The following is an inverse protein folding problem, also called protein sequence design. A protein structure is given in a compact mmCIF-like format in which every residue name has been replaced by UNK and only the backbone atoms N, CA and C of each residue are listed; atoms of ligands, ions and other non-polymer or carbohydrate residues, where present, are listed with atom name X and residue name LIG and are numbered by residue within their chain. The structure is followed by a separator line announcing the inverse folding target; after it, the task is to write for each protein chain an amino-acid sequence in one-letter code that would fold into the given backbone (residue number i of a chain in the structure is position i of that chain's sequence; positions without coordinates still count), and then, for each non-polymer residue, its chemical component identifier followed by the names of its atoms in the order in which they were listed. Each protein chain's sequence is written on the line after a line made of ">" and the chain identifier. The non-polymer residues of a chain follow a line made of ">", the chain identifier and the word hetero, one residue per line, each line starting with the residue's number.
data_IF_533228254565
#
_entry.id   IF_533228254565
#
_cell.length_a   1.000
_cell.length_b   1.000
_cell.length_c   1.000
_cell.angle_alpha   90.00
_cell.angle_beta   90.00
_cell.angle_gamma   90.00
#
_symmetry.space_group_name_H-M   'P 1'
#
loop_
_entity.id
_entity.type
_entity.pdbx_description
1 polymer ?
#
# COMPACT_ATOMS: atom_id res chain seq x y z
N UNK A 1 -21.72 7.64 -8.07
CA UNK A 1 -20.18 7.17 -8.67
C UNK A 1 -20.17 5.55 -8.08
N UNK A 2 -19.13 5.11 -8.76
CA UNK A 2 -18.43 3.46 -8.34
C UNK A 2 -18.04 4.11 -7.30
N UNK A 3 -18.29 3.55 -6.24
CA UNK A 3 -17.14 3.35 -5.13
C UNK A 3 -16.19 2.30 -5.07
N UNK A 4 -15.07 3.20 -5.12
CA UNK A 4 -13.48 2.28 -5.26
C UNK A 4 -13.49 1.38 -4.10
N UNK A 5 -12.90 0.16 -3.86
CA UNK A 5 -12.62 -0.26 -2.88
C UNK A 5 -11.41 -0.25 -2.27
N UNK A 6 -11.82 -0.11 -0.79
CA UNK A 6 -10.61 0.38 0.26
C UNK A 6 -9.64 -0.65 0.92
N UNK A 7 -8.45 -0.68 0.46
CA UNK A 7 -7.24 -1.68 0.89
C UNK A 7 -6.56 -1.34 2.08
N UNK A 8 -6.81 -1.39 3.23
CA UNK A 8 -6.05 -1.15 4.88
C UNK A 8 -5.08 -1.86 4.40
N UNK A 9 -3.49 -0.78 4.20
CA UNK A 9 -2.66 -1.48 4.57
C UNK A 9 -2.31 -1.94 6.26
N UNK A 10 -1.92 -3.00 6.69
CA UNK A 10 -1.81 -3.54 8.23
C UNK A 10 -0.22 -3.15 8.16
N UNK A 11 -0.36 -1.99 9.55
CA UNK A 11 0.79 -1.14 9.54
C UNK A 11 1.91 -1.88 10.43
N UNK A 12 1.17 -3.18 11.42
CA UNK A 12 2.43 -4.21 12.16
C UNK A 12 3.36 -4.71 11.79
N UNK A 13 4.08 -4.77 12.92
CA UNK A 13 5.50 -6.02 12.46
C UNK A 13 5.16 -7.30 13.08
N UNK A 14 4.21 -7.84 13.10
CA UNK A 14 4.47 -9.13 13.94
C UNK A 14 2.29 -9.69 13.52
N UNK A 15 2.28 -10.83 14.03
CA UNK A 15 1.00 -11.38 12.88
C UNK A 15 -0.16 -11.02 14.26
N UNK A 16 0.17 -10.99 15.56
CA UNK A 16 -0.70 -9.97 16.60
C UNK A 16 -1.24 -8.34 16.07
N UNK A 17 -0.28 -8.08 15.45
CA UNK A 17 -0.13 -6.19 15.44
C UNK A 17 -0.99 -6.01 14.05
N UNK A 18 -0.84 -6.91 13.38
CA UNK A 18 -1.62 -6.97 11.87
C UNK A 18 -2.85 -7.38 12.39
N UNK A 19 -3.03 -8.93 13.00
CA UNK A 19 -4.58 -8.94 13.40
C UNK A 19 -5.23 -8.26 13.91
N UNK A 20 -4.67 -7.17 14.80
CA UNK A 20 -5.56 -6.32 15.58
C UNK A 20 -5.43 -4.72 14.72
N UNK A 21 -5.10 -4.20 13.65
CA UNK A 21 -5.26 -3.47 12.25
C UNK A 21 -6.41 -4.07 11.63
N UNK A 22 -6.27 -5.69 11.60
CA UNK A 22 -7.27 -5.81 10.44
C UNK A 22 -8.25 -6.39 11.48
N UNK A 23 -8.82 -5.69 12.42
CA UNK A 23 -10.05 -6.08 13.05
C UNK A 23 -10.45 -4.64 13.38
N UNK A 24 -9.53 -3.50 13.21
CA UNK A 24 -10.12 -2.22 13.01
C UNK A 24 -10.65 -1.96 11.99
N UNK A 25 -9.68 -2.38 10.70
CA UNK A 25 -10.13 -2.19 9.40
C UNK A 25 -11.72 -2.47 9.07
N UNK A 26 -12.10 -3.66 9.95
CA UNK A 26 -13.03 -4.52 9.66
C UNK A 26 -14.22 -3.39 10.62
N UNK A 27 -14.14 -2.85 11.29
CA UNK A 27 -14.93 -2.38 11.94
C UNK A 27 -15.67 -0.70 11.17
N UNK A 28 -14.37 -0.30 10.35
CA UNK A 28 -14.39 0.91 9.84
C UNK A 28 -15.33 0.67 8.75
N UNK A 29 -15.22 -0.81 8.28
CA UNK A 29 -15.92 -0.54 6.74
C UNK A 29 -15.21 -0.50 5.69
N UNK A 30 -13.86 -1.12 6.06
CA UNK A 30 -12.66 -1.48 5.01
C UNK A 30 -13.06 -2.80 3.80
N UNK A 31 -12.93 -3.23 2.38
CA UNK A 31 -13.34 -3.81 1.46
C UNK A 31 -12.03 -4.81 1.68
N UNK A 32 -10.90 -4.67 2.16
CA UNK A 32 -9.73 -5.18 1.47
C UNK A 32 -8.74 -5.04 3.02
N UNK A 33 -7.87 -6.29 3.43
CA UNK A 33 -7.00 -5.95 4.35
C UNK A 33 -5.22 -5.93 3.70
N UNK A 34 -4.86 -5.65 3.29
CA UNK A 34 -2.88 -5.71 3.15
C UNK A 34 -2.22 -6.14 4.10
N UNK A 35 -1.69 -7.59 4.30
CA UNK A 35 -0.76 -7.71 4.94
C UNK A 35 0.67 -7.56 4.21
N UNK A 36 0.93 -6.88 4.47
CA UNK A 36 2.79 -6.45 4.30
C UNK A 36 3.51 -7.65 4.79
N UNK A 37 4.00 -8.79 4.60
CA UNK A 37 4.48 -9.95 4.74
C UNK A 37 6.02 -9.99 5.01
N UNK A 38 6.63 -8.92 4.16
CA UNK A 38 8.36 -8.65 4.16
C UNK A 38 8.18 -7.42 5.70
N UNK A 39 6.61 -6.97 5.92
CA UNK A 39 7.18 -6.91 7.84
C UNK A 39 7.50 -7.48 8.97
N UNK A 40 7.08 -8.66 8.53
CA UNK A 40 7.17 -10.14 9.88
C UNK A 40 8.73 -9.64 10.00
N UNK A 41 9.56 -9.30 9.24
CA UNK A 41 11.26 -9.70 9.59
C UNK A 41 11.85 -8.44 10.13
N UNK A 42 10.92 -7.49 10.47
CA UNK A 42 11.53 -6.20 10.94
C UNK A 42 11.03 -5.89 12.18
N UNK A 43 11.58 -5.34 13.67
CA UNK A 43 10.92 -4.75 14.84
C UNK A 43 11.05 -3.35 14.44
N UNK A 44 9.75 -2.64 14.40
CA UNK A 44 9.35 -1.36 14.36
C UNK A 44 10.14 -0.72 15.83
N UNK A 45 11.28 0.40 15.77
CA UNK A 45 12.21 1.16 16.28
C UNK A 45 11.12 2.24 16.57
N UNK A 46 10.53 2.88 17.61
CA UNK A 46 9.87 4.12 17.59
C UNK A 46 11.07 5.45 18.03
N UNK A 47 11.23 6.63 17.44
CA UNK A 47 12.02 7.30 17.57
C UNK A 47 11.50 7.74 19.11
N UNK A 48 12.52 8.42 19.92
CA UNK A 48 12.98 8.69 21.52
C UNK A 48 11.62 10.11 21.29
N UNK A 49 11.05 10.26 22.80
CA UNK A 49 10.14 11.47 22.72
C UNK A 49 11.01 12.16 22.91
N UNK A 50 11.05 13.65 21.65
CA UNK A 50 11.46 14.99 21.58
C UNK A 50 11.14 15.55 22.99
N UNK A 51 12.23 16.25 23.56
CA UNK A 51 12.03 16.97 24.89
C UNK A 51 11.36 18.33 24.01
N UNK A 52 10.41 18.41 24.54
CA UNK A 52 9.90 20.03 23.87
C UNK A 52 10.45 21.36 24.36
N UNK A 53 11.20 21.77 24.18
CA UNK A 53 11.52 22.94 24.84
C UNK A 53 11.10 24.42 24.78
N UNK A 54 10.15 25.46 25.59
CA UNK A 54 9.29 25.89 25.30
C UNK A 54 9.28 27.36 24.60
N UNK A 55 10.17 27.08 24.74
CA UNK A 55 11.26 29.09 23.85
C UNK A 55 10.90 28.92 22.60
N UNK A 56 10.12 29.51 21.69
CA UNK A 56 9.72 30.07 20.62
C UNK A 56 9.79 31.37 20.78
N UNK A 57 11.11 32.18 20.51
CA UNK A 57 10.65 33.72 20.91
C UNK A 57 9.77 34.65 20.18
N UNK A 58 9.43 33.42 18.75
CA UNK A 58 8.16 34.47 17.92
C UNK A 58 6.86 33.85 18.26
N UNK A 59 6.02 33.56 19.28
CA UNK A 59 4.92 33.08 19.78
C UNK A 59 3.88 31.67 18.68
N UNK A 60 4.87 31.57 17.65
CA UNK A 60 4.36 30.43 16.75
C UNK A 60 5.25 29.19 17.78
N UNK A 61 3.82 28.32 18.10
CA UNK A 61 4.68 26.83 18.54
C UNK A 61 4.69 26.37 17.11
N UNK A 62 5.90 25.99 17.28
CA UNK A 62 6.30 24.85 16.12
C UNK A 62 5.86 23.41 16.36
N UNK A 63 4.92 22.99 15.68
CA UNK A 63 4.71 21.19 16.34
C UNK A 63 6.37 20.71 15.71
N UNK A 64 6.76 19.70 16.43
CA UNK A 64 8.00 19.14 16.37
C UNK A 64 8.02 18.20 14.66
N UNK A 65 8.25 18.12 14.23
CA UNK A 65 8.21 17.27 12.48
C UNK A 65 8.15 15.73 13.24
N UNK A 66 7.56 15.07 12.29
CA UNK A 66 7.24 13.76 12.28
C UNK A 66 8.46 13.14 12.32
N UNK A 67 9.30 12.00 12.80
CA UNK A 67 10.25 11.28 12.32
C UNK A 67 9.53 10.07 12.69
N UNK A 68 9.86 8.90 11.40
CA UNK A 68 9.35 8.07 10.73
C UNK A 68 10.34 7.05 11.58
N UNK A 69 9.67 6.18 12.13
CA UNK A 69 10.33 4.82 12.96
C UNK A 69 11.47 4.21 12.24
N UNK A 70 12.37 3.51 12.39
CA UNK A 70 13.43 3.07 12.11
C UNK A 70 13.20 1.58 12.26
N UNK A 71 13.39 0.83 11.02
CA UNK A 71 12.72 -0.49 10.75
C UNK A 71 14.35 -1.49 10.96
N UNK A 72 14.36 -2.09 11.95
CA UNK A 72 15.75 -2.97 12.14
C UNK A 72 15.53 -4.40 11.85
N UNK A 73 16.10 -4.89 10.61
CA UNK A 73 15.93 -6.04 10.27
C UNK A 73 16.54 -7.61 11.49
N UNK A 74 15.65 -8.54 10.79
CA UNK A 74 15.25 -9.68 11.83
C UNK A 74 16.10 -10.92 10.52
N UNK A 75 16.94 -11.74 11.23
CA UNK A 75 17.06 -13.14 11.15
C UNK A 75 15.88 -13.84 10.24
N UNK A 76 15.86 -14.38 8.73
CA UNK A 76 14.66 -15.27 8.28
C UNK A 76 14.59 -15.87 8.80
N UNK A 77 15.07 -16.84 9.42
CA UNK A 77 14.98 -17.66 10.52
C UNK A 77 14.08 -17.55 11.60
N UNK A 78 13.82 -15.87 11.86
CA UNK A 78 13.13 -15.53 13.08
C UNK A 78 11.81 -15.20 12.56
N UNK A 79 10.91 -16.05 11.30
CA UNK A 79 9.34 -15.96 11.06
C UNK A 79 9.08 -17.26 10.77
N UNK A 80 7.98 -17.70 11.04
CA UNK A 80 7.48 -19.33 11.10
C UNK A 80 6.55 -18.47 9.51
N UNK A 81 6.78 -18.52 8.79
CA UNK A 81 5.97 -18.27 7.72
C UNK A 81 4.62 -18.99 7.63
N UNK A 82 4.82 -20.47 7.45
CA UNK A 82 3.24 -21.66 7.29
C UNK A 82 2.11 -20.90 8.50
N UNK A 83 2.69 -20.97 9.66
CA UNK A 83 2.22 -20.83 10.96
C UNK A 83 1.85 -19.21 10.82
N UNK A 84 2.25 -18.17 10.07
CA UNK A 84 2.07 -17.05 9.92
C UNK A 84 0.72 -17.01 8.83
N UNK A 85 0.52 -17.29 8.09
CA UNK A 85 -0.27 -17.53 6.94
C UNK A 85 -1.55 -18.24 7.07
N UNK A 86 -1.46 -19.24 8.37
CA UNK A 86 -2.64 -19.72 8.69
C UNK A 86 -3.39 -18.83 9.54
N UNK A 87 -2.48 -18.39 10.21
CA UNK A 87 -3.09 -17.45 11.29
C UNK A 87 -3.77 -15.68 10.20
N UNK A 88 -3.53 -15.57 9.77
CA UNK A 88 -3.95 -14.60 9.00
C UNK A 88 -5.08 -15.02 8.01
N UNK A 89 -4.93 -16.21 7.42
CA UNK A 89 -6.47 -16.62 6.96
C UNK A 89 -7.68 -17.19 7.91
N UNK A 90 -7.19 -17.73 9.06
CA UNK A 90 -8.12 -17.72 10.56
C UNK A 90 -8.70 -16.63 11.20
N UNK A 91 -8.04 -15.54 10.86
CA UNK A 91 -7.66 -14.24 12.05
C UNK A 91 -8.70 -12.48 11.51
N UNK A 92 -8.34 -13.00 9.89
CA UNK A 92 -8.66 -11.66 9.16
C UNK A 92 -10.32 -11.99 8.32
N UNK A 93 -11.36 -11.32 8.86
CA UNK A 93 -12.37 -11.81 8.30
C UNK A 93 -12.74 -10.95 6.68
N UNK A 94 -12.02 -10.07 6.50
CA UNK A 94 -12.19 -9.41 4.85
C UNK A 94 -11.21 -10.26 4.02
N UNK A 95 -11.30 -9.99 2.71
CA UNK A 95 -10.23 -10.29 1.96
C UNK A 95 -8.87 -9.65 2.08
N UNK A 96 -7.94 -10.71 1.62
CA UNK A 96 -6.82 -10.54 2.12
C UNK A 96 -6.29 -9.81 0.75
N UNK A 97 -5.04 -9.14 0.63
CA UNK A 97 -3.97 -8.72 -0.10
C UNK A 97 -2.59 -9.40 0.43
N UNK A 98 -2.01 -10.38 -0.29
CA UNK A 98 -0.50 -10.72 0.57
C UNK A 98 0.57 -10.05 -0.01
N UNK A 99 1.33 -8.97 0.45
CA UNK A 99 2.31 -8.79 -0.08
C UNK A 99 3.71 -8.67 0.21
N UNK A 100 4.96 -9.10 -0.84
CA UNK A 100 5.85 -9.33 0.14
C UNK A 100 6.64 -8.79 -0.47
N UNK A 101 6.87 -7.05 -0.75
CA UNK A 101 7.59 -5.92 -1.10
C UNK A 101 9.08 -6.00 -1.18
N UNK A 102 9.72 -5.65 -2.25
CA UNK A 102 11.10 -6.09 -1.84
C UNK A 102 11.84 -4.30 -1.65
N UNK A 103 13.18 -4.60 -1.16
CA UNK A 103 13.50 -3.73 -0.84
C UNK A 103 13.33 -2.54 -2.00
N UNK A 104 13.92 -2.64 -3.38
CA UNK A 104 14.23 -2.08 -4.13
C UNK A 104 13.00 -0.92 -4.62
N UNK A 105 11.53 -1.12 -3.85
CA UNK A 105 10.38 -0.58 -4.29
C UNK A 105 9.85 -0.16 -3.05
N UNK A 106 10.53 -0.04 -1.95
CA UNK A 106 10.44 0.33 -0.45
C UNK A 106 9.91 -0.52 0.66
N UNK A 107 9.93 -1.79 0.46
CA UNK A 107 10.10 -3.27 0.71
C UNK A 107 10.61 -3.20 2.20
N UNK A 108 10.69 -4.23 3.00
CA UNK A 108 11.67 -4.65 4.36
C UNK A 108 11.91 -6.32 4.02
N UNK A 109 11.73 -6.56 3.34
CA UNK A 109 12.07 -8.19 3.36
C UNK A 109 14.08 -8.11 2.82
N UNK A 110 14.16 -9.02 4.18
CA UNK A 110 15.58 -9.08 4.30
C UNK A 110 16.23 -10.40 3.58
N UNK A 111 15.74 -11.07 2.44
CA UNK A 111 16.35 -12.01 1.93
C UNK A 111 16.92 -11.87 0.40
N UNK A 112 17.10 -12.59 -0.52
CA UNK A 112 17.01 -13.16 -1.45
C UNK A 112 15.75 -12.57 -2.72
N UNK A 113 16.08 -12.46 -3.57
CA UNK A 113 14.76 -12.75 -4.52
C UNK A 113 14.33 -13.70 -4.34
N UNK A 114 15.20 -14.88 -4.77
CA UNK A 114 14.44 -16.50 -4.91
C UNK A 114 13.68 -16.40 -3.79
N UNK A 115 14.26 -16.28 -2.36
CA UNK A 115 13.36 -16.33 -1.29
C UNK A 115 12.39 -15.98 -0.81
N UNK A 116 12.44 -14.42 -1.25
CA UNK A 116 10.76 -13.32 -1.68
C UNK A 116 9.85 -14.11 -2.54
N UNK A 117 10.27 -14.71 -3.76
CA UNK A 117 9.51 -15.32 -4.62
C UNK A 117 8.89 -17.29 -3.73
N UNK A 118 9.31 -17.61 -3.42
CA UNK A 118 9.04 -18.48 -2.03
C UNK A 118 8.22 -17.94 -1.25
N UNK A 119 8.42 -16.99 -0.83
CA UNK A 119 7.55 -15.99 0.19
C UNK A 119 6.19 -16.49 -0.60
N UNK A 120 6.27 -15.95 -1.72
CA UNK A 120 5.15 -15.15 -2.71
C UNK A 120 4.02 -16.44 -3.33
N UNK A 121 5.03 -17.38 -3.45
CA UNK A 121 4.84 -19.02 -3.85
C UNK A 121 3.85 -19.71 -2.71
N UNK A 122 4.40 -19.61 -1.42
CA UNK A 122 3.40 -19.81 -0.33
C UNK A 122 2.32 -19.29 0.06
N UNK A 123 2.60 -17.71 -0.57
CA UNK A 123 1.40 -17.34 -0.31
C UNK A 123 0.18 -17.72 -1.06
N UNK A 124 -0.12 -17.97 -2.17
CA UNK A 124 -0.81 -18.22 -3.57
C UNK A 124 -1.38 -19.68 -3.35
N UNK A 125 -0.21 -20.56 -2.70
CA UNK A 125 -0.68 -21.77 -2.43
C UNK A 125 -1.74 -22.01 -0.97
N UNK A 126 -1.25 -20.91 -0.25
CA UNK A 126 -2.26 -20.52 1.08
C UNK A 126 -3.57 -20.38 0.10
N UNK A 127 -3.86 -20.10 -1.09
CA UNK A 127 -5.37 -19.66 -1.52
C UNK A 127 -5.90 -18.38 -1.01
N UNK A 128 -4.82 -17.11 -0.90
CA UNK A 128 -5.40 -16.00 -0.45
C UNK A 128 -6.13 -15.34 -1.81
N UNK A 129 -6.70 -14.61 -1.54
CA UNK A 129 -7.60 -13.73 -2.05
C UNK A 129 -6.95 -12.92 -3.22
N UNK A 130 -6.05 -12.47 -2.64
CA UNK A 130 -5.35 -11.71 -3.61
C UNK A 130 -3.85 -11.45 -3.29
N UNK A 131 -2.55 -11.58 -4.32
CA UNK A 131 -1.46 -11.27 -4.22
C UNK A 131 -0.67 -10.62 -5.08
N UNK A 132 -0.23 -9.39 -4.27
CA UNK A 132 0.48 -8.32 -4.80
C UNK A 132 2.04 -8.58 -5.56
N UNK A 133 2.02 -8.87 -6.85
CA UNK A 133 3.32 -9.06 -7.77
C UNK A 133 3.86 -7.48 -8.20
N UNK A 134 5.20 -7.52 -8.30
CA UNK A 134 5.79 -6.16 -9.16
C UNK A 134 5.86 -6.91 -10.12
N UNK A 135 5.82 -6.25 -11.55
CA UNK A 135 6.22 -6.05 -12.70
C UNK A 135 7.23 -6.46 -12.66
N UNK A 136 8.46 -6.25 -12.49
CA UNK A 136 9.89 -6.12 -12.53
C UNK A 136 10.27 -7.74 -12.34
N UNK A 137 9.58 -9.04 -11.57
CA UNK A 137 9.67 -9.79 -11.37
C UNK A 137 10.03 -10.11 -12.62
N UNK A 138 11.08 -11.02 -12.97
CA UNK A 138 11.74 -11.76 -14.07
C UNK A 138 10.58 -12.49 -14.65
N UNK A 139 10.44 -12.19 -16.32
CA UNK A 139 9.21 -13.22 -17.05
C UNK A 139 9.01 -14.21 -16.57
N UNK A 140 9.99 -15.24 -16.70
CA UNK A 140 9.87 -16.91 -16.55
C UNK A 140 9.39 -16.86 -14.91
N UNK A 141 9.70 -16.71 -13.98
CA UNK A 141 9.07 -16.36 -12.87
C UNK A 141 8.03 -16.03 -12.28
N UNK A 142 7.78 -14.71 -13.06
CA UNK A 142 6.22 -14.07 -13.04
C UNK A 142 5.17 -15.34 -13.84
N UNK A 143 5.48 -15.84 -15.12
CA UNK A 143 4.72 -16.24 -15.37
C UNK A 143 4.50 -17.88 -14.77
N UNK A 144 5.11 -18.39 -13.87
CA UNK A 144 5.00 -19.82 -13.03
C UNK A 144 3.94 -19.11 -11.55
N UNK A 145 4.41 -18.22 -11.37
CA UNK A 145 3.53 -17.06 -10.32
C UNK A 145 2.01 -16.96 -10.87
N UNK A 146 1.84 -16.12 -11.45
CA UNK A 146 0.40 -16.24 -12.53
C UNK A 146 -0.03 -17.84 -12.82
N UNK A 147 0.57 -18.97 -13.15
CA UNK A 147 0.39 -20.04 -13.49
C UNK A 147 -0.72 -20.65 -12.10
N UNK A 148 0.25 -20.70 -11.38
CA UNK A 148 0.10 -21.06 -9.98
C UNK A 148 -1.13 -20.15 -9.33
N UNK A 149 -1.12 -19.25 -9.44
CA UNK A 149 -2.55 -18.68 -9.16
C UNK A 149 -3.96 -18.48 -9.57
N UNK A 150 -3.75 -18.86 -11.02
CA UNK A 150 -4.75 -19.22 -11.74
C UNK A 150 -6.06 -20.07 -11.35
N UNK A 151 -6.90 -19.74 -11.18
CA UNK A 151 -8.62 -19.54 -10.48
C UNK A 151 -8.45 -19.70 -8.95
N UNK A 152 -7.42 -19.76 -8.40
CA UNK A 152 -7.13 -19.69 -6.91
C UNK A 152 -7.17 -18.48 -6.26
N UNK A 153 -6.12 -17.55 -6.61
CA UNK A 153 -5.88 -15.97 -6.13
C UNK A 153 -5.91 -14.90 -6.99
N UNK A 154 -6.50 -13.92 -7.23
CA UNK A 154 -6.13 -12.59 -8.10
C UNK A 154 -4.42 -11.67 -7.74
N UNK A 155 -4.20 -11.42 -8.97
CA UNK A 155 -3.29 -10.69 -8.99
C UNK A 155 -3.64 -8.99 -8.97
N UNK A 156 -3.02 -8.31 -8.36
CA UNK A 156 -2.13 -7.01 -7.97
C UNK A 156 -0.87 -6.96 -8.84
N UNK A 157 -0.67 -6.67 -10.30
CA UNK A 157 0.30 -5.82 -10.76
C UNK A 157 0.71 -4.57 -10.65
N UNK A 158 1.54 -4.88 -10.00
CA UNK A 158 2.21 -3.56 -9.35
C UNK A 158 3.73 -3.07 -9.87
N UNK A 159 4.27 -1.64 -9.69
CA UNK A 159 5.15 -0.68 -9.72
C UNK A 159 5.33 0.52 -8.90
N UNK A 160 6.19 0.40 -8.06
CA UNK A 160 6.72 2.08 -7.26
C UNK A 160 8.07 2.36 -7.59
N UNK A 161 7.25 3.38 -7.59
CA UNK A 161 8.91 4.30 -8.48
C UNK A 161 9.38 5.47 -6.98
N UNK A 162 10.76 5.04 -6.68
CA UNK A 162 11.12 6.26 -5.82
C UNK A 162 11.57 7.81 -6.07
N UNK A 163 11.49 8.12 -7.18
CA UNK A 163 11.59 8.91 -7.96
C UNK A 163 10.01 10.04 -7.90
N UNK A 164 9.94 11.34 -8.78
CA UNK A 164 8.62 11.85 -9.02
C UNK A 164 8.30 11.69 -10.37
N UNK A 165 7.13 11.43 -10.78
CA UNK A 165 6.88 11.28 -12.12
C UNK A 165 7.63 12.60 -12.98
N UNK A 166 8.08 12.26 -14.15
CA UNK A 166 8.08 13.43 -14.96
C UNK A 166 6.87 14.03 -15.48
N UNK A 167 6.02 13.29 -15.61
CA UNK A 167 4.47 13.56 -16.48
C UNK A 167 3.42 12.58 -16.10
N UNK A 168 2.09 13.23 -16.64
CA UNK A 168 0.93 12.55 -16.59
C UNK A 168 0.78 11.32 -17.91
N UNK A 169 1.52 11.92 -18.40
CA UNK A 169 1.89 10.90 -19.68
C UNK A 169 2.64 9.48 -19.02
N UNK A 170 3.76 10.06 -18.67
CA UNK A 170 5.03 8.36 -17.91
C UNK A 170 4.10 8.11 -17.08
N UNK A 171 2.94 8.40 -16.50
CA UNK A 171 2.14 7.71 -15.80
C UNK A 171 1.38 6.88 -16.77
N UNK A 172 0.97 7.26 -17.08
CA UNK A 172 -0.24 6.70 -18.29
C UNK A 172 0.58 5.59 -18.84
N UNK A 173 1.52 5.61 -19.46
CA UNK A 173 2.66 4.28 -20.10
C UNK A 173 2.52 3.31 -19.00
N UNK A 174 3.07 3.76 -17.86
CA UNK A 174 3.69 2.98 -16.98
C UNK A 174 2.46 1.59 -16.71
N UNK A 175 0.79 2.24 -16.84
CA UNK A 175 -0.10 1.54 -16.34
C UNK A 175 0.14 0.43 -17.93
N UNK A 176 -0.42 1.44 -18.73
CA UNK A 176 -0.30 0.58 -19.99
C UNK A 176 0.55 -0.44 -20.18
N UNK A 177 1.73 -0.57 -19.90
CA UNK A 177 2.62 -1.32 -19.31
C UNK A 177 2.11 -2.40 -18.82
N UNK A 178 1.36 -2.05 -17.74
CA UNK A 178 1.01 -3.37 -16.63
C UNK A 178 -0.36 -4.40 -17.66
N UNK A 179 -0.84 -3.60 -18.37
CA UNK A 179 -2.07 -4.50 -18.80
C UNK A 179 -1.63 -5.78 -19.69
N UNK A 180 -2.90 -7.00 -18.87
CA UNK A 180 -2.42 -8.62 -19.27
C UNK A 180 -1.31 -8.88 -18.14
N UNK A 181 -0.91 -8.12 -17.45
CA UNK A 181 -0.36 -9.06 -16.23
C UNK A 181 -0.70 -8.99 -14.79
N UNK A 182 -2.20 -8.72 -14.81
CA UNK A 182 -2.82 -8.91 -13.39
C UNK A 182 -4.60 -8.11 -13.74
N UNK A 183 -4.99 -8.83 -12.83
CA UNK A 183 -6.46 -7.86 -12.33
C UNK A 183 -6.95 -6.44 -11.75
N UNK A 184 -5.91 -6.09 -11.46
CA UNK A 184 -5.67 -4.44 -11.15
C UNK A 184 -4.26 -4.03 -11.51
N UNK A 185 -4.38 -3.18 -12.50
CA UNK A 185 -2.95 -2.69 -12.42
C UNK A 185 -2.53 -1.46 -11.68
N UNK A 186 -1.53 -1.57 -11.10
CA UNK A 186 -0.75 -0.13 -9.76
C UNK A 186 0.29 0.27 -9.46
N UNK A 187 -0.07 1.89 -10.03
CA UNK A 187 1.33 2.05 -9.78
C UNK A 187 1.57 3.55 -8.72
N UNK A 188 2.55 3.41 -8.17
CA UNK A 188 2.89 4.13 -6.89
C UNK A 188 4.31 5.16 -6.80
N UNK A 189 3.93 6.73 -7.05
CA UNK A 189 5.07 7.13 -7.01
C UNK A 189 5.52 7.85 -6.21
N UNK A 190 6.94 8.18 -5.90
CA UNK A 190 7.15 9.49 -4.73
C UNK A 190 6.45 10.34 -5.27
N UNK A 191 6.11 11.87 -4.58
CA UNK A 191 5.57 12.96 -4.22
C UNK A 191 6.69 13.67 -3.49
N UNK A 192 6.82 14.98 -4.10
CA UNK A 192 7.88 16.20 -3.15
C UNK A 192 6.27 17.37 -2.95
N UNK A 193 5.12 17.40 -3.22
CA UNK A 193 3.92 17.94 -3.24
C UNK A 193 3.40 18.05 -4.50
N UNK A 194 2.59 19.89 -4.90
CA UNK A 194 1.07 20.05 -5.40
C UNK A 194 1.39 19.35 -7.09
N UNK A 195 2.66 19.39 -7.17
CA UNK A 195 3.19 19.46 -8.88
C UNK A 195 3.03 17.85 -9.08
N UNK A 196 3.86 17.02 -8.46
CA UNK A 196 3.69 15.43 -8.75
C UNK A 196 2.08 14.87 -8.52
N UNK A 197 1.34 15.64 -7.26
CA UNK A 197 0.38 14.96 -6.78
C UNK A 197 -0.87 15.52 -8.37
N UNK A 198 -0.50 16.88 -9.07
CA UNK A 198 -1.25 16.85 -10.02
C UNK A 198 -0.88 16.17 -11.06
N UNK A 199 0.18 15.77 -11.23
CA UNK A 199 0.89 14.89 -12.54
C UNK A 199 -0.02 13.37 -12.41
N UNK A 200 -0.38 12.89 -10.83
CA UNK A 200 -0.79 11.75 -10.63
C UNK A 200 -2.45 11.94 -10.58
N UNK A 201 -2.34 12.96 -10.47
CA UNK A 201 -4.37 13.41 -10.48
C UNK A 201 -4.79 13.31 -12.30
N UNK A 202 -4.25 14.34 -12.81
CA UNK A 202 -4.47 14.07 -14.38
C UNK A 202 -4.19 12.45 -14.89
N UNK A 203 -3.73 11.75 -14.76
CA UNK A 203 -3.36 10.60 -15.37
C UNK A 203 -4.95 9.90 -15.10
N UNK A 204 -4.87 9.72 -13.38
CA UNK A 204 -6.17 8.92 -13.20
C UNK A 204 -7.52 9.68 -14.42
N UNK A 205 -7.89 11.41 -14.36
CA UNK A 205 -8.80 11.86 -14.53
C UNK A 205 -8.69 11.28 -15.91
N UNK A 206 -7.33 10.81 -17.00
CA UNK A 206 -7.96 10.87 -18.05
C UNK A 206 -7.63 9.29 -18.34
N UNK A 207 -7.52 8.44 -17.34
CA UNK A 207 -7.70 7.01 -17.48
C UNK A 207 -9.30 6.63 -16.87
N UNK A 208 -9.98 7.67 -15.88
CA UNK A 208 -11.06 7.23 -15.41
C UNK A 208 -12.37 5.86 -16.24
N UNK A 209 -12.06 6.02 -17.48
CA UNK A 209 -12.84 5.87 -18.33
C UNK A 209 -12.40 4.31 -19.01
N UNK A 210 -11.19 4.10 -18.59
CA UNK A 210 -10.58 2.56 -19.04
C UNK A 210 -11.01 1.54 -18.57
N UNK A 211 -11.07 0.30 -19.20
CA UNK A 211 -11.71 -1.30 -19.04
C UNK A 211 -10.59 -1.60 -18.09
N UNK A 212 -9.95 -1.24 -18.04
CA UNK A 212 -8.74 -1.92 -17.27
C UNK A 212 -8.69 -1.11 -15.44
N UNK A 213 -8.64 -2.04 -14.44
CA UNK A 213 -9.04 -1.61 -12.91
C UNK A 213 -7.72 -1.10 -12.70
N UNK A 214 -7.33 -0.43 -12.00
CA UNK A 214 -6.46 1.40 -12.00
C UNK A 214 -6.46 1.02 -10.41
N UNK A 215 -5.14 1.62 -10.33
CA UNK A 215 -4.63 2.44 -8.79
C UNK A 215 -3.61 2.96 -9.27
N UNK A 216 -3.43 4.23 -9.19
CA UNK A 216 -2.81 5.57 -9.26
C UNK A 216 -2.67 6.18 -7.48
N UNK A 217 -1.09 6.01 -7.32
CA UNK A 217 -1.13 6.76 -5.91
C UNK A 217 0.37 7.28 -5.74
N UNK A 218 0.17 8.03 -4.84
CA UNK A 218 1.42 9.07 -4.63
C UNK A 218 2.14 8.61 -3.07
N UNK A 219 3.26 8.84 -2.85
CA UNK A 219 3.62 8.64 -1.26
C UNK A 219 4.63 9.88 -1.31
N UNK A 220 4.23 10.58 -0.12
CA UNK A 220 4.93 11.98 0.09
C UNK A 220 3.70 12.78 0.11
N UNK A 221 4.32 14.48 0.12
CA UNK A 221 3.65 15.13 0.22
C UNK A 221 2.23 15.69 -0.48
N UNK A 222 0.96 15.42 -0.45
CA UNK A 222 -0.13 15.56 -1.42
C UNK A 222 -0.35 14.61 -2.34
N UNK A 223 0.04 13.19 -1.54
CA UNK A 223 0.12 12.10 -2.78
C UNK A 223 -0.76 11.39 -2.29
N UNK A 224 -1.63 11.74 -1.21
CA UNK A 224 -3.28 11.69 -0.67
C UNK A 224 -4.63 12.29 -1.58
N UNK A 225 -4.03 12.81 -2.93
CA UNK A 225 -5.39 13.23 -3.33
C UNK A 225 -5.87 12.56 -4.18
N UNK A 226 -5.34 11.47 -5.04
CA UNK A 226 -5.91 10.45 -5.63
C UNK A 226 -6.60 9.64 -4.70
N UNK A 227 -6.16 9.54 -3.46
CA UNK A 227 -7.25 8.57 -2.49
C UNK A 227 -8.11 9.65 -2.28
N UNK A 228 -8.27 10.53 -1.83
CA UNK A 228 -9.66 11.43 -1.44
C UNK A 228 -10.37 11.89 -2.62
N UNK A 229 -10.03 12.22 -3.68
CA UNK A 229 -10.74 11.84 -5.36
C UNK A 229 -10.94 10.96 -6.01
N UNK A 230 -10.53 9.64 -5.38
CA UNK A 230 -10.85 8.34 -5.98
C UNK A 230 -12.32 7.85 -6.53
N UNK A 231 -13.27 8.54 -5.83
CA UNK A 231 -14.68 8.30 -6.72
C UNK A 231 -14.88 8.96 -8.03
N UNK A 232 -14.26 10.32 -7.65
CA UNK A 232 -14.46 11.27 -8.57
C UNK A 232 -13.49 10.42 -10.02
N UNK A 233 -12.56 9.77 -9.82
CA UNK A 233 -11.45 9.29 -10.63
C UNK A 233 -11.03 8.35 -11.42
N UNK A 234 -12.55 7.15 -10.75
CA UNK A 234 -12.57 6.27 -11.63
C UNK A 234 -11.72 4.79 -10.96
N UNK A 235 -10.83 5.22 -9.83
CA UNK A 235 -10.15 4.80 -9.34
C UNK A 235 -10.96 3.60 -8.77
N UNK A 236 -10.16 1.79 -9.24
CA UNK A 236 -11.23 0.80 -8.62
C UNK A 236 -10.66 0.14 -7.36
N UNK A 237 -9.30 0.84 -6.78
CA UNK A 237 -9.05 0.51 -5.23
C UNK A 237 -8.22 1.49 -5.11
N UNK A 238 -8.24 1.66 -3.76
CA UNK A 238 -7.95 2.53 -3.00
C UNK A 238 -7.25 2.55 -1.59
N UNK A 239 -5.49 2.35 -1.36
CA UNK A 239 -5.09 2.04 -0.05
C UNK A 239 -5.66 3.04 0.85
N UNK A 240 -5.33 2.44 2.00
CA UNK A 240 -5.67 3.52 3.19
C UNK A 240 -4.80 2.97 4.66
N UNK A 241 -4.60 3.04 5.77
CA UNK A 241 -4.37 2.98 7.30
C UNK A 241 -5.13 3.08 8.07
N UNK A 242 -4.63 2.40 9.26
CA UNK A 242 -5.22 2.53 10.63
C UNK A 242 -4.49 3.71 11.24
N UNK A 243 -3.36 3.75 10.66
CA UNK A 243 -2.69 4.69 11.62
C UNK A 243 -3.15 5.96 11.91
N UNK A 244 -2.91 7.19 12.86
CA UNK A 244 -3.91 7.99 13.27
C UNK A 244 -2.91 9.18 13.49
N UNK A 245 -3.03 10.66 13.24
CA UNK A 245 -2.15 11.85 13.37
C UNK A 245 -1.76 12.14 11.55
N UNK A 246 -1.75 13.85 12.31
CA UNK A 246 -1.40 14.81 10.91
C UNK A 246 0.06 14.35 9.95
N UNK A 247 0.78 13.99 10.39
CA UNK A 247 1.99 12.97 9.69
C UNK A 247 1.07 12.71 8.73
N UNK A 248 0.24 12.16 8.54
CA UNK A 248 -0.21 11.22 7.29
C UNK A 248 -0.41 11.71 6.02
N UNK A 249 -0.99 12.92 6.12
CA UNK A 249 -0.65 13.73 5.00
C UNK A 249 0.68 13.76 4.13
N UNK A 250 1.37 14.65 5.38
CA UNK A 250 2.37 14.69 4.60
C UNK A 250 3.29 13.18 3.94
N UNK A 251 2.55 12.38 3.99
CA UNK A 251 3.35 11.10 3.33
C UNK A 251 2.28 10.52 2.26
N UNK A 252 1.43 11.14 2.17
CA UNK A 252 0.39 10.71 0.91
C UNK A 252 -0.68 9.73 1.31
N UNK A 253 -0.71 9.42 2.84
CA UNK A 253 -1.56 8.78 3.45
C UNK A 253 -2.96 8.76 4.13
N UNK A 254 -3.85 8.58 4.11
CA UNK A 254 -4.78 9.45 5.18
C UNK A 254 -5.67 7.75 5.61
N UNK A 255 -6.20 8.23 6.49
CA UNK A 255 -6.58 6.47 7.72
C UNK A 255 -7.83 6.31 6.94
N UNK A 256 -8.63 4.70 6.91
CA UNK A 256 -9.74 4.46 6.21
C UNK A 256 -11.09 5.45 7.09
N UNK A 257 -10.86 5.89 7.96
CA UNK A 257 -12.27 6.52 8.61
C UNK A 257 -12.45 8.18 8.08
N UNK A 258 -11.17 8.81 8.25
CA UNK A 258 -10.70 9.90 7.44
C UNK A 258 -11.59 10.04 6.05
N UNK A 259 -10.89 9.29 5.55
CA UNK A 259 -11.26 8.38 3.82
C UNK A 259 -12.88 8.86 3.82
N UNK A 260 -13.26 7.96 4.26
CA UNK A 260 -15.27 7.40 4.35
C UNK A 260 -15.39 8.92 4.66
N UNK A 261 -15.56 9.83 5.63
CA UNK A 261 -15.51 10.90 5.68
C UNK A 261 -15.12 12.04 4.94
N UNK A 262 -14.39 12.16 4.09
CA UNK A 262 -14.10 12.88 3.34
C UNK A 262 -14.69 12.75 1.97
N UNK A 263 -15.13 11.29 1.75
CA UNK A 263 -15.97 11.28 0.43
C UNK A 263 -17.19 11.54 0.82
N UNK A 264 -17.72 11.17 2.10
CA UNK A 264 -19.52 11.65 2.78
C UNK A 264 -19.08 13.07 2.20
N UNK A 265 -18.20 13.98 2.40
CA UNK A 265 -18.06 15.65 2.73
C UNK A 265 -18.08 15.92 1.35
N UNK A 266 -17.56 15.24 0.49
CA UNK A 266 -17.48 15.74 -0.99
C UNK A 266 -18.47 15.01 -1.71
N UNK A 267 -19.70 14.28 -1.14
CA UNK A 267 -20.79 14.19 -2.00
C UNK A 267 -20.62 13.18 -2.67
N UNK A 268 -19.25 12.12 -2.98
CA UNK A 268 -19.43 11.25 -3.23
C UNK A 268 -19.76 9.73 -3.04
N UNK A 269 -21.20 9.57 -3.28
CA UNK A 269 -22.29 8.78 -3.73
C UNK A 269 -22.23 7.95 -4.97
#
# INVERSE_FOLDING_TARGET
>A
MIRPTICVTLSGCSVGGMLADAARATAVGADLCEVRLDKLWVTEKKPDPVEINPVSTNGRRSRPAYVPPEYIPKSLDSVDLAASLAAFKGGIDLPVVMTCRPVRQGGYFPGTEEQRIAVLRNAIESEVSWVDLEADIDADVRADLMSLAKGKTSVISSVHFSEEPDSSGEIIQDIEELEGTGEILKVCYATSGRNSALKLFEAAWMMKESESKISIMGLGPCGDWTRIHAPLLGQDIVYSTMETGSHLSSQGKINASDLLIAWEMLEYN
#
